data_IF_594589703714
#
_entry.id   IF_594589703714
#
_cell.length_a   1.000
_cell.length_b   1.000
_cell.length_c   1.000
_cell.angle_alpha   90.00
_cell.angle_beta   90.00
_cell.angle_gamma   90.00
#
_symmetry.space_group_name_H-M   'P 1'
#
loop_
_entity.id
_entity.type
_entity.pdbx_description
1 polymer ?
#
# COMPACT_ATOMS: atom_id res chain seq x y z
N UNK A 1 17.91 8.17 3.87
CA UNK A 1 17.55 7.70 2.58
C UNK A 1 16.26 7.54 1.86
N UNK A 2 15.15 6.60 1.96
CA UNK A 2 14.12 6.28 1.10
C UNK A 2 13.11 7.90 1.77
N UNK A 3 13.04 8.17 2.39
CA UNK A 3 12.25 9.47 2.73
C UNK A 3 12.28 10.30 1.86
N UNK A 4 13.68 10.74 1.85
CA UNK A 4 14.04 12.10 0.95
C UNK A 4 13.60 11.50 -0.84
N UNK A 5 13.65 10.15 -1.15
CA UNK A 5 13.17 9.69 -2.53
C UNK A 5 12.04 9.73 -2.91
N UNK A 6 11.28 9.28 -1.82
CA UNK A 6 9.48 9.37 -1.88
C UNK A 6 9.17 11.07 -1.87
N UNK A 7 9.80 12.03 -0.93
CA UNK A 7 9.23 13.37 -1.22
C UNK A 7 9.78 13.90 -2.44
N UNK A 8 10.75 13.61 -2.87
CA UNK A 8 10.98 13.96 -4.60
C UNK A 8 10.39 13.40 -5.52
N UNK A 9 9.52 12.26 -6.06
CA UNK A 9 8.41 11.53 -6.33
C UNK A 9 7.29 12.31 -5.94
N UNK A 10 6.68 12.25 -4.90
CA UNK A 10 5.31 12.75 -4.32
C UNK A 10 5.51 14.53 -4.34
N UNK A 11 6.20 15.12 -4.92
CA UNK A 11 6.36 16.39 -5.05
C UNK A 11 5.15 17.35 -5.37
N UNK A 12 4.64 16.70 -6.43
CA UNK A 12 2.93 17.20 -7.03
C UNK A 12 1.50 16.29 -6.63
N UNK A 13 1.75 15.37 -5.78
CA UNK A 13 0.95 14.63 -5.58
C UNK A 13 0.14 15.46 -4.16
N UNK A 14 -1.41 15.49 -4.62
CA UNK A 14 -2.32 16.01 -3.27
C UNK A 14 -1.24 15.33 -1.80
N UNK A 15 -2.04 15.91 -0.55
CA UNK A 15 -1.73 15.45 0.56
C UNK A 15 -2.02 14.21 1.12
N UNK A 16 -3.20 14.13 0.74
CA UNK A 16 -4.13 12.50 0.75
C UNK A 16 -3.50 11.04 -0.29
N UNK A 17 -2.80 11.96 -1.19
CA UNK A 17 -1.69 10.77 -2.26
C UNK A 17 -0.80 10.69 -2.02
N UNK A 18 -0.33 10.96 -0.85
CA UNK A 18 1.27 11.60 -0.23
C UNK A 18 1.31 10.08 0.58
N UNK A 19 2.33 9.04 0.12
CA UNK A 19 2.91 8.17 1.76
C UNK A 19 3.27 8.54 2.28
N UNK A 20 2.46 8.40 4.18
CA UNK A 20 2.79 9.32 5.09
C UNK A 20 3.25 7.87 5.92
N UNK A 21 3.01 6.59 6.09
CA UNK A 21 4.55 5.43 6.69
C UNK A 21 4.67 4.57 5.49
N UNK A 22 5.59 4.35 5.81
CA UNK A 22 6.14 3.00 5.45
C UNK A 22 7.27 2.00 5.83
N UNK A 23 7.22 0.53 5.91
CA UNK A 23 8.37 -0.09 6.54
C UNK A 23 9.24 -1.18 5.40
N UNK A 24 10.28 -1.26 5.27
CA UNK A 24 10.90 -1.94 4.48
C UNK A 24 10.52 -3.57 5.20
N UNK A 25 10.30 -4.61 4.44
CA UNK A 25 10.02 -5.81 4.30
C UNK A 25 11.54 -6.61 4.14
N UNK A 26 12.07 -7.46 4.53
CA UNK A 26 12.85 -8.63 4.68
C UNK A 26 12.99 -9.15 3.27
N UNK A 27 11.55 -9.39 3.05
CA UNK A 27 11.40 -10.14 2.20
C UNK A 27 10.42 -9.94 0.73
N UNK A 28 10.64 -9.81 -0.41
CA UNK A 28 9.87 -9.59 -1.56
C UNK A 28 8.80 -10.39 -1.82
N UNK A 29 7.51 -9.68 -2.52
CA UNK A 29 6.28 -10.28 -2.54
C UNK A 29 6.92 -11.62 -3.84
N UNK A 30 6.30 -13.09 -3.73
CA UNK A 30 6.61 -13.99 -4.63
C UNK A 30 4.93 -14.46 -4.69
N UNK A 31 5.11 -15.24 -6.35
CA UNK A 31 3.93 -15.74 -7.18
C UNK A 31 3.72 -17.19 -5.81
N UNK A 32 4.76 -18.17 -5.56
CA UNK A 32 4.61 -19.24 -4.96
C UNK A 32 3.94 -18.54 -3.39
N UNK A 33 3.72 -17.71 -2.66
CA UNK A 33 3.67 -17.52 -1.39
C UNK A 33 1.91 -16.78 -1.86
N UNK A 34 1.77 -16.82 -3.16
CA UNK A 34 0.22 -16.40 -3.29
C UNK A 34 -0.03 -14.51 -3.09
N UNK A 35 0.98 -13.98 -2.84
CA UNK A 35 1.19 -12.44 -2.94
C UNK A 35 1.07 -11.69 -4.07
N UNK A 36 1.36 -12.42 -4.78
CA UNK A 36 1.94 -11.95 -6.37
C UNK A 36 0.25 -12.91 -7.23
N UNK A 37 0.01 -12.37 -8.36
CA UNK A 37 -0.67 -13.35 -9.87
C UNK A 37 0.13 -13.76 -10.60
N UNK A 38 0.24 -14.35 -11.59
CA UNK A 38 0.84 -14.98 -12.48
C UNK A 38 1.61 -13.80 -13.19
N UNK A 39 0.87 -12.57 -13.49
CA UNK A 39 1.05 -11.72 -13.97
C UNK A 39 1.57 -10.41 -13.04
N UNK A 40 2.13 -10.56 -11.87
CA UNK A 40 2.83 -10.00 -11.31
C UNK A 40 2.08 -9.01 -10.75
N UNK A 41 0.68 -8.86 -10.51
CA UNK A 41 -0.27 -7.88 -9.51
C UNK A 41 -0.37 -8.10 -8.38
N UNK A 42 -0.12 -7.42 -7.52
CA UNK A 42 -0.14 -7.89 -6.02
C UNK A 42 -1.59 -8.28 -5.70
N UNK A 43 -1.62 -8.65 -5.02
CA UNK A 43 -2.77 -9.59 -4.03
C UNK A 43 -2.98 -9.09 -2.80
N UNK A 44 -3.36 -8.04 -2.58
CA UNK A 44 -3.81 -6.72 -1.42
C UNK A 44 -4.12 -7.85 -0.04
N UNK A 45 -5.77 -8.69 -0.72
CA UNK A 45 -6.15 -9.33 0.71
C UNK A 45 -4.71 -10.14 1.23
N UNK A 46 -4.71 -10.97 0.56
CA UNK A 46 -3.35 -12.07 0.91
C UNK A 46 -2.36 -10.94 1.65
N UNK A 47 -1.78 -10.45 0.94
CA UNK A 47 -1.02 -9.28 2.10
C UNK A 47 -1.45 -8.54 3.01
N UNK A 48 -2.00 -8.19 3.05
CA UNK A 48 -2.76 -7.49 3.96
C UNK A 48 -3.16 -8.17 5.52
N UNK A 49 -3.68 -10.14 5.25
CA UNK A 49 -3.71 -10.89 6.04
C UNK A 49 -2.48 -11.55 6.55
N UNK A 50 -1.30 -11.66 5.79
CA UNK A 50 -0.04 -12.27 6.09
C UNK A 50 0.63 -10.83 7.19
N UNK A 51 0.53 -9.84 6.61
CA UNK A 51 1.39 -8.69 6.98
C UNK A 51 0.33 -7.61 8.17
N UNK A 52 -0.47 -8.10 8.91
CA UNK A 52 -1.52 -7.32 9.20
C UNK A 52 -0.75 -6.86 10.91
N UNK A 53 -0.06 -7.67 11.31
CA UNK A 53 0.17 -7.18 12.97
C UNK A 53 1.53 -5.91 12.55
N UNK A 54 2.73 -5.92 11.32
CA UNK A 54 3.09 -5.03 10.77
C UNK A 54 2.77 -3.79 10.44
N UNK A 55 1.62 -3.95 9.86
CA UNK A 55 0.50 -2.62 9.01
C UNK A 55 -0.26 -2.13 10.29
N UNK A 56 -0.86 -2.91 11.15
CA UNK A 56 -1.42 -2.36 12.46
C UNK A 56 -0.04 -1.54 13.15
N UNK A 57 0.89 -2.35 13.84
CA UNK A 57 1.93 -1.38 14.52
C UNK A 57 2.02 -0.35 13.53
N UNK A 58 2.21 0.08 12.64
CA UNK A 58 2.41 1.54 11.82
C UNK A 58 0.99 2.20 12.39
N UNK A 59 0.05 1.76 12.10
CA UNK A 59 -0.84 2.98 12.20
C UNK A 59 -1.42 2.74 13.97
N UNK A 60 -0.95 1.96 14.64
CA UNK A 60 -2.05 1.87 16.50
C UNK A 60 -3.44 1.59 15.99
N UNK A 61 -3.63 1.36 17.17
CA UNK A 61 -5.55 0.81 17.37
C UNK A 61 -6.52 1.95 17.28
N UNK A 62 -5.58 3.89 16.88
CA UNK A 62 -6.38 4.93 16.69
C UNK A 62 -6.76 4.34 15.19
N UNK A 63 -6.69 3.79 14.08
CA UNK A 63 -6.96 3.45 13.03
C UNK A 63 -7.85 1.89 12.74
N UNK A 64 -8.41 1.79 13.81
CA UNK A 64 -9.40 0.39 13.28
C UNK A 64 -10.05 0.99 12.67
N UNK A 65 -10.54 0.76 10.97
CA UNK A 65 -11.38 0.79 10.13
C UNK A 65 -12.55 0.17 10.34
N UNK A 66 -13.16 1.49 10.48
CA UNK A 66 -15.12 0.68 11.01
C UNK A 66 -16.03 0.54 9.75
N UNK A 67 -15.37 0.85 8.36
CA UNK A 67 -16.26 0.75 7.95
C UNK A 67 -15.57 0.32 6.40
N UNK A 68 -16.38 -0.95 5.24
CA UNK A 68 -15.41 -0.98 3.96
C UNK A 68 -14.84 0.15 2.86
N UNK A 69 -15.37 1.53 3.03
CA UNK A 69 -14.79 2.67 2.34
C UNK A 69 -13.63 2.83 2.96
N UNK A 70 -13.35 3.03 3.83
CA UNK A 70 -12.14 3.14 4.83
C UNK A 70 -11.13 2.78 4.69
N UNK A 71 -11.04 1.45 4.23
CA UNK A 71 -9.74 0.45 3.81
C UNK A 71 -9.61 0.87 2.35
N UNK A 72 -10.48 1.36 1.83
CA UNK A 72 -9.59 2.31 0.20
C UNK A 72 -9.41 3.41 0.14
N UNK A 73 -9.36 4.17 1.57
CA UNK A 73 -8.57 5.63 1.56
C UNK A 73 -7.15 5.70 2.61
N UNK A 74 -6.73 4.57 3.11
CA UNK A 74 -6.12 4.90 3.34
C UNK A 74 -4.50 4.52 1.91
N UNK A 75 -4.24 5.13 1.34
CA UNK A 75 -3.62 5.15 0.18
C UNK A 75 -1.49 5.00 0.92
N UNK A 76 -1.65 4.04 1.88
CA UNK A 76 0.06 3.63 2.21
C UNK A 76 0.40 2.04 1.85
N UNK A 77 1.20 2.34 1.09
CA UNK A 77 1.67 1.46 -0.24
C UNK A 77 0.53 1.33 -1.20
N UNK A 78 1.25 1.82 -1.99
CA UNK A 78 0.62 2.38 -4.02
C UNK A 78 1.86 2.19 -4.24
N UNK A 79 2.64 1.22 -5.16
CA UNK A 79 3.27 1.66 -6.29
C UNK A 79 3.07 0.53 -7.21
N UNK A 80 2.88 0.71 -8.86
CA UNK A 80 1.97 1.88 -9.26
C UNK A 80 2.00 1.37 -10.92
N UNK A 81 1.12 2.37 -11.27
CA UNK A 81 0.25 2.27 -12.98
C UNK A 81 -0.45 1.14 -13.16
N UNK A 82 -1.69 1.20 -13.64
CA UNK A 82 -2.37 0.95 -14.70
C UNK A 82 -3.45 2.00 -15.19
N UNK A 83 -2.40 2.65 -16.45
CA UNK A 83 -3.19 3.63 -17.28
C UNK A 83 -4.82 2.66 -17.94
N UNK A 84 -4.77 2.54 -17.65
CA UNK A 84 -6.46 2.09 -18.20
C UNK A 84 -7.26 3.20 -17.78
N UNK A 85 -7.83 4.07 -18.74
CA UNK A 85 -9.41 4.74 -19.06
C UNK A 85 -10.62 3.76 -18.08
N UNK A 86 -11.30 4.31 -16.88
CA UNK A 86 -12.59 3.98 -17.12
C UNK A 86 -13.32 5.32 -17.02
N UNK A 87 -14.39 5.63 -17.18
CA UNK A 87 -15.09 6.97 -17.49
C UNK A 87 -16.16 6.59 -16.43
N UNK A 88 -16.46 8.18 -15.86
CA UNK A 88 -17.82 8.27 -15.58
C UNK A 88 -17.77 10.00 -15.88
#
# INVERSE_FOLDING_TARGET
MFKKRFDELQKNFSGFEKIKKFKLLPKEFTIDAGELTATLKIKRKVIYKKYKEIIDSMYGEKMRIKRKSDLYKNNDIFIFKDHLSDPV
#
